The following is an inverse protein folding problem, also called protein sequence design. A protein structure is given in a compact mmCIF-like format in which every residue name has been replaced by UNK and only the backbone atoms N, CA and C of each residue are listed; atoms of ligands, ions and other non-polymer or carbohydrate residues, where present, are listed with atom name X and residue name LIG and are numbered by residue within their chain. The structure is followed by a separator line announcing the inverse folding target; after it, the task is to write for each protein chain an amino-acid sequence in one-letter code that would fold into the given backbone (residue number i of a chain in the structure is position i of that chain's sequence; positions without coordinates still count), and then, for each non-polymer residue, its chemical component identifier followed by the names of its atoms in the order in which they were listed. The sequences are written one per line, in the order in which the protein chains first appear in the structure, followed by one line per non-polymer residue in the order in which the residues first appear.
data_IF_702832160114
#
_entry.id   IF_702832160114
#
_cell.length_a   1.000
_cell.length_b   1.000
_cell.length_c   1.000
_cell.angle_alpha   90.00
_cell.angle_beta   90.00
_cell.angle_gamma   90.00
#
_symmetry.space_group_name_H-M   'P 1'
#
loop_
_entity.id
_entity.type
_entity.pdbx_description
1 polymer ?
#
# COMPACT_ATOMS: atom_id res chain seq x y z
N UNK A 1 19.14 -0.86 39.42
CA UNK A 1 17.98 -1.94 38.65
C UNK A 1 19.44 -2.25 37.29
N UNK A 2 19.83 -3.72 37.47
CA UNK A 2 20.31 -4.08 36.14
C UNK A 2 19.55 -4.73 35.46
N UNK A 3 18.65 -4.08 34.81
CA UNK A 3 17.70 -4.61 33.60
C UNK A 3 18.72 -4.83 32.30
N UNK A 4 19.87 -5.49 32.48
CA UNK A 4 20.17 -5.49 31.33
C UNK A 4 19.53 -6.66 30.85
N UNK A 5 19.63 -7.55 29.36
CA UNK A 5 19.49 -8.85 28.63
C UNK A 5 20.33 -9.59 29.72
N UNK A 6 19.42 -10.90 29.96
CA UNK A 6 19.91 -12.55 30.40
C UNK A 6 21.66 -12.71 29.67
N UNK A 7 22.64 -12.75 30.02
CA UNK A 7 23.58 -13.24 29.87
C UNK A 7 23.49 -14.58 29.37
N UNK A 8 24.73 -15.24 28.87
CA UNK A 8 25.11 -16.69 28.91
C UNK A 8 24.94 -17.22 30.27
N UNK A 9 25.94 -16.75 31.32
CA UNK A 9 26.16 -17.23 32.38
C UNK A 9 24.76 -17.32 33.16
N UNK A 10 23.67 -16.12 32.94
CA UNK A 10 22.59 -16.44 33.95
C UNK A 10 21.49 -17.35 33.50
N UNK A 11 21.88 -17.72 31.81
CA UNK A 11 20.84 -18.87 31.37
C UNK A 11 20.93 -20.44 32.13
N UNK A 12 22.82 -20.47 32.00
CA UNK A 12 23.56 -21.84 32.46
C UNK A 12 22.89 -21.86 34.10
N UNK A 13 22.96 -20.51 35.12
CA UNK A 13 22.97 -20.56 36.67
C UNK A 13 20.83 -21.61 36.28
N UNK A 14 20.30 -20.58 35.68
CA UNK A 14 18.63 -20.82 35.52
C UNK A 14 18.79 -22.46 34.76
N UNK A 15 19.31 -23.02 33.94
CA UNK A 15 18.93 -24.05 33.71
C UNK A 15 19.74 -25.31 34.87
N UNK A 16 20.51 -24.91 35.55
CA UNK A 16 21.35 -25.71 36.47
C UNK A 16 20.09 -25.55 38.26
N UNK A 17 19.74 -23.96 38.18
CA UNK A 17 18.45 -24.02 39.10
C UNK A 17 16.88 -25.02 38.99
N UNK A 18 16.80 -24.83 37.69
CA UNK A 18 15.90 -25.96 37.04
C UNK A 18 15.84 -27.50 37.35
N UNK A 19 17.38 -27.76 37.19
CA UNK A 19 17.49 -29.36 37.34
C UNK A 19 17.53 -29.59 38.64
N UNK A 20 18.06 -28.52 39.57
CA UNK A 20 17.66 -28.94 41.29
C UNK A 20 16.39 -28.94 41.22
N UNK A 21 15.49 -28.67 40.81
CA UNK A 21 14.13 -28.27 41.25
C UNK A 21 13.78 -27.12 41.81
N UNK A 22 14.51 -26.23 41.50
CA UNK A 22 14.67 -24.90 42.49
C UNK A 22 13.33 -24.12 41.72
N UNK A 23 12.23 -23.52 42.19
CA UNK A 23 10.99 -22.43 42.10
C UNK A 23 11.48 -21.27 40.70
N UNK A 24 11.02 -20.83 40.19
CA UNK A 24 11.50 -19.28 39.67
C UNK A 24 11.60 -18.24 40.34
N UNK A 25 11.42 -18.20 41.61
CA UNK A 25 11.24 -16.84 42.50
C UNK A 25 13.17 -17.23 42.97
N UNK A 26 13.42 -18.32 43.11
CA UNK A 26 14.48 -18.50 43.79
C UNK A 26 15.29 -18.58 42.93
N UNK A 27 15.40 -19.13 41.52
CA UNK A 27 16.54 -18.89 40.43
C UNK A 27 16.91 -17.22 40.59
N UNK A 28 15.22 -16.51 40.06
CA UNK A 28 15.81 -15.19 40.27
C UNK A 28 16.04 -14.18 41.05
N UNK A 29 16.11 -14.30 42.28
CA UNK A 29 17.09 -13.67 43.59
C UNK A 29 18.42 -14.23 43.09
N UNK A 30 19.04 -15.63 43.33
CA UNK A 30 20.41 -15.66 43.54
C UNK A 30 20.88 -15.34 41.84
N UNK A 31 19.87 -14.74 40.85
CA UNK A 31 20.65 -13.93 39.67
C UNK A 31 20.27 -12.40 39.88
N UNK A 32 19.78 -12.12 40.98
CA UNK A 32 19.05 -10.35 41.22
C UNK A 32 18.79 -10.07 39.99
N UNK A 33 17.78 -10.62 39.22
CA UNK A 33 16.86 -10.73 38.26
C UNK A 33 15.22 -10.35 39.13
N UNK A 34 14.50 -10.10 38.09
CA UNK A 34 13.02 -10.47 38.42
C UNK A 34 12.61 -11.36 38.37
N UNK A 35 11.41 -11.85 38.66
CA UNK A 35 10.88 -13.56 38.66
C UNK A 35 10.00 -13.47 37.13
N UNK A 36 9.46 -12.19 36.60
CA UNK A 36 9.23 -12.80 35.39
C UNK A 36 9.92 -12.63 34.54
N UNK A 37 11.71 -12.42 34.54
CA UNK A 37 12.36 -12.43 33.41
C UNK A 37 13.17 -14.28 33.22
N UNK A 38 12.85 -14.45 34.60
CA UNK A 38 13.07 -15.87 34.31
C UNK A 38 11.76 -17.09 33.73
N UNK A 39 10.55 -16.16 34.37
CA UNK A 39 9.53 -17.31 33.73
C UNK A 39 9.16 -16.96 32.38
N UNK A 40 9.05 -15.74 32.05
CA UNK A 40 9.24 -15.48 30.44
C UNK A 40 10.67 -15.87 29.75
N UNK A 41 11.46 -15.94 29.66
CA UNK A 41 12.72 -17.08 29.46
C UNK A 41 12.87 -18.33 29.33
N UNK A 42 12.36 -18.90 30.09
CA UNK A 42 12.01 -20.78 30.33
C UNK A 42 11.02 -21.20 29.62
N UNK A 43 9.77 -20.19 29.37
CA UNK A 43 8.29 -20.23 28.99
C UNK A 43 8.55 -20.35 27.73
N UNK A 44 9.52 -19.37 26.69
CA UNK A 44 10.03 -18.68 25.36
C UNK A 44 10.74 -19.58 24.70
N UNK A 45 11.37 -20.66 25.68
CA UNK A 45 12.58 -21.70 25.38
C UNK A 45 12.46 -22.92 25.73
N UNK A 46 11.28 -23.44 25.38
CA UNK A 46 10.71 -24.89 25.50
C UNK A 46 9.62 -25.25 27.07
N UNK A 47 9.79 -24.33 27.98
CA UNK A 47 9.48 -24.36 29.65
C UNK A 47 10.34 -25.50 30.07
N UNK A 48 10.02 -25.59 31.69
CA UNK A 48 10.95 -25.72 32.72
C UNK A 48 11.59 -27.30 32.26
N UNK A 49 10.65 -28.25 31.84
CA UNK A 49 11.38 -29.51 31.17
C UNK A 49 12.31 -29.48 30.42
N UNK A 50 12.23 -28.77 29.43
CA UNK A 50 12.93 -28.76 27.86
C UNK A 50 13.73 -27.32 28.12
N UNK A 51 13.91 -26.67 28.91
CA UNK A 51 15.20 -25.83 28.92
C UNK A 51 16.36 -26.06 28.98
N UNK A 52 17.18 -25.34 27.59
CA UNK A 52 18.68 -25.46 27.48
C UNK A 52 19.02 -24.27 27.09
N UNK A 53 20.30 -23.80 28.39
CA UNK A 53 20.86 -22.55 28.28
C UNK A 53 21.69 -22.33 26.93
N UNK A 54 22.38 -23.32 26.17
CA UNK A 54 22.93 -22.87 24.93
C UNK A 54 22.00 -22.70 24.30
N UNK A 55 20.51 -23.22 23.52
CA UNK A 55 19.41 -23.36 23.05
C UNK A 55 19.04 -21.69 23.22
N UNK A 56 18.60 -21.31 24.21
CA UNK A 56 18.39 -20.27 24.65
C UNK A 56 19.13 -19.17 24.13
N UNK A 57 20.39 -19.01 24.48
CA UNK A 57 21.26 -18.22 24.28
C UNK A 57 21.20 -18.14 22.23
N UNK A 58 21.89 -19.37 21.80
CA UNK A 58 22.03 -19.41 20.29
C UNK A 58 20.27 -18.79 19.52
N UNK A 59 19.30 -19.03 19.92
CA UNK A 59 18.01 -18.42 19.35
C UNK A 59 18.23 -16.66 19.88
N UNK A 60 18.25 -16.07 20.80
CA UNK A 60 18.42 -14.92 21.35
C UNK A 60 19.57 -14.29 20.23
N UNK A 61 20.39 -14.61 20.01
CA UNK A 61 21.96 -14.48 19.23
C UNK A 61 21.11 -14.84 17.72
N UNK A 62 20.42 -15.83 17.26
CA UNK A 62 19.75 -15.55 16.00
C UNK A 62 18.56 -14.81 15.62
N UNK A 63 17.64 -14.06 16.93
CA UNK A 63 17.17 -12.96 16.66
C UNK A 63 18.00 -12.12 16.58
N UNK A 64 18.62 -11.51 17.24
CA UNK A 64 19.30 -10.17 17.20
C UNK A 64 20.46 -10.27 15.78
N UNK A 65 20.49 -11.70 14.96
CA UNK A 65 21.10 -11.34 13.61
C UNK A 65 19.98 -10.95 12.61
N UNK A 66 18.87 -11.74 12.65
CA UNK A 66 17.82 -11.36 12.01
C UNK A 66 17.54 -10.13 11.54
N UNK A 67 17.41 -9.42 13.13
CA UNK A 67 17.10 -7.92 13.58
C UNK A 67 18.46 -7.00 12.74
N UNK A 68 19.31 -7.43 12.55
CA UNK A 68 20.59 -6.79 12.04
C UNK A 68 20.82 -6.97 10.49
N UNK A 69 20.08 -7.97 9.68
CA UNK A 69 20.29 -8.47 8.74
C UNK A 69 19.12 -7.25 7.65
N UNK A 70 19.77 -6.26 6.79
CA UNK A 70 18.59 -5.91 5.91
C UNK A 70 17.82 -6.79 5.66
N UNK A 71 16.45 -6.58 5.40
CA UNK A 71 15.88 -7.56 4.38
C UNK A 71 16.64 -7.34 3.45
N UNK A 72 16.82 -9.50 3.31
CA UNK A 72 17.39 -9.84 2.07
C UNK A 72 16.83 -9.28 0.86
N UNK A 73 17.12 -8.72 0.09
CA UNK A 73 17.03 -8.38 -1.03
C UNK A 73 16.02 -9.14 -1.33
N UNK A 74 14.46 -8.37 -2.35
CA UNK A 74 13.70 -9.40 -2.85
C UNK A 74 14.12 -10.06 -3.91
N UNK A 75 13.39 -11.23 -4.15
CA UNK A 75 13.86 -11.67 -5.40
C UNK A 75 13.79 -10.73 -6.80
N UNK A 76 14.37 -10.66 -7.78
CA UNK A 76 14.31 -9.78 -8.91
C UNK A 76 13.16 -9.91 -9.09
N UNK A 77 12.16 -8.50 -8.76
CA UNK A 77 10.82 -8.09 -9.46
C UNK A 77 10.61 -8.45 -11.04
N UNK A 78 9.61 -9.42 -10.88
CA UNK A 78 9.24 -9.71 -12.24
C UNK A 78 9.54 -8.51 -13.40
N UNK A 79 9.13 -7.44 -13.07
CA UNK A 79 9.86 -6.13 -13.64
C UNK A 79 10.94 -5.96 -14.44
N UNK A 80 11.76 -7.14 -14.27
CA UNK A 80 13.47 -7.53 -14.62
C UNK A 80 13.63 -8.20 -15.65
N UNK A 81 12.63 -9.05 -15.64
CA UNK A 81 12.46 -10.36 -16.33
C UNK A 81 12.75 -9.91 -17.82
N UNK A 82 12.14 -9.02 -18.82
CA UNK A 82 12.62 -7.84 -19.83
C UNK A 82 13.50 -7.41 -19.79
N UNK A 83 14.43 -7.39 -19.33
CA UNK A 83 16.11 -7.10 -19.75
C UNK A 83 15.90 -5.37 -19.83
N UNK A 84 15.29 -4.77 -18.95
CA UNK A 84 15.11 -3.61 -18.77
C UNK A 84 16.10 -2.49 -17.61
N UNK A 85 16.91 -1.32 -18.15
CA UNK A 85 17.70 -1.12 -17.45
C UNK A 85 16.85 -0.79 -15.63
N UNK A 86 17.33 -1.43 -14.98
CA UNK A 86 16.97 -0.54 -13.54
C UNK A 86 16.61 0.90 -13.50
N UNK A 87 17.93 1.32 -13.83
CA UNK A 87 17.84 2.87 -13.79
C UNK A 87 16.96 3.43 -14.33
N UNK A 88 17.16 3.29 -15.33
CA UNK A 88 16.22 3.97 -16.22
C UNK A 88 14.32 3.77 -15.95
N UNK A 89 14.15 2.55 -15.45
CA UNK A 89 12.80 2.41 -14.77
C UNK A 89 12.73 2.91 -13.25
N UNK A 90 13.53 3.20 -12.66
CA UNK A 90 13.51 3.90 -11.41
C UNK A 90 13.19 5.04 -11.72
N UNK A 91 14.26 6.27 -12.95
CA UNK A 91 14.11 7.37 -13.07
C UNK A 91 12.35 7.71 -13.87
N UNK A 92 12.18 6.92 -14.62
CA UNK A 92 10.36 7.14 -15.30
C UNK A 92 9.65 7.02 -13.95
N UNK A 93 9.74 5.95 -13.16
CA UNK A 93 8.90 5.87 -12.06
C UNK A 93 8.63 7.39 -11.25
N UNK A 94 10.02 7.59 -10.89
CA UNK A 94 10.19 9.18 -10.18
C UNK A 94 9.48 9.82 -10.99
N UNK A 95 9.30 10.16 -12.07
CA UNK A 95 9.07 11.39 -13.20
C UNK A 95 7.70 10.84 -13.45
N UNK A 96 6.76 9.57 -13.24
CA UNK A 96 5.95 9.47 -13.10
C UNK A 96 4.85 9.51 -12.06
N UNK A 97 5.40 9.33 -10.75
CA UNK A 97 5.16 10.05 -9.56
C UNK A 97 4.73 11.62 -9.46
N UNK A 98 5.61 12.15 -9.97
CA UNK A 98 6.06 13.84 -10.09
C UNK A 98 4.84 13.85 -10.96
N UNK A 99 4.55 13.63 -12.20
CA UNK A 99 3.55 14.42 -13.11
C UNK A 99 1.84 13.89 -12.29
N UNK A 100 2.09 12.45 -11.56
CA UNK A 100 0.46 12.02 -10.87
C UNK A 100 -0.06 13.54 -9.47
N UNK A 101 1.31 13.65 -9.10
CA UNK A 101 1.36 14.78 -8.28
C UNK A 101 0.78 16.18 -8.95
N UNK A 102 1.16 16.25 -9.55
CA UNK A 102 0.77 17.69 -10.57
C UNK A 102 -0.28 17.64 -11.04
N UNK A 103 -1.38 16.38 -10.79
CA UNK A 103 -2.50 16.03 -11.26
C UNK A 103 -3.45 16.15 -10.14
N UNK A 104 -3.47 16.34 -9.07
CA UNK A 104 -3.78 16.49 -7.94
C UNK A 104 -3.59 15.72 -7.30
N UNK A 105 -3.40 14.31 -7.15
CA UNK A 105 -3.29 12.91 -6.61
C UNK A 105 -1.75 13.11 -5.24
N UNK A 106 -2.48 12.78 -4.28
CA UNK A 106 -1.59 12.67 -3.03
C UNK A 106 -0.60 11.87 -3.45
N UNK A 107 0.78 12.18 -2.95
CA UNK A 107 2.10 12.20 -2.98
C UNK A 107 2.24 10.21 -2.48
N UNK A 108 1.80 9.72 -2.10
CA UNK A 108 1.48 8.45 -1.29
C UNK A 108 0.88 7.55 -2.28
N UNK A 109 -0.12 7.73 -2.75
CA UNK A 109 -1.01 7.54 -3.46
C UNK A 109 -0.59 7.00 -4.93
N UNK A 110 0.00 8.79 -5.58
CA UNK A 110 0.83 8.63 -6.80
C UNK A 110 2.19 7.15 -6.55
N UNK A 111 2.46 7.18 -5.91
CA UNK A 111 3.76 6.14 -5.40
C UNK A 111 3.18 4.83 -5.73
N UNK A 112 1.88 4.91 -4.80
CA UNK A 112 1.04 3.22 -5.78
C UNK A 112 0.62 3.15 -6.01
N UNK A 113 0.37 4.03 -7.45
CA UNK A 113 -0.33 4.28 -9.14
C UNK A 113 1.05 3.36 -9.50
N UNK A 114 2.23 4.55 -9.12
CA UNK A 114 3.54 4.28 -10.42
C UNK A 114 3.48 2.94 -9.74
N UNK A 115 3.87 2.34 -8.68
CA UNK A 115 4.11 0.86 -8.48
C UNK A 115 3.68 -0.19 -9.40
N UNK A 116 1.63 0.33 -9.79
CA UNK A 116 1.21 -0.96 -10.17
C UNK A 116 1.14 -0.67 -11.62
N UNK A 117 1.45 0.59 -12.22
CA UNK A 117 1.55 0.67 -13.89
C UNK A 117 2.80 0.27 -14.04
N UNK A 118 3.79 0.03 -13.26
CA UNK A 118 5.23 -0.69 -13.73
C UNK A 118 5.41 -2.09 -13.24
N UNK A 119 4.21 -2.62 -12.83
CA UNK A 119 4.31 -3.97 -12.28
C UNK A 119 4.30 -5.00 -13.43
N UNK A 120 5.17 -5.64 -13.76
CA UNK A 120 4.64 -6.47 -15.14
C UNK A 120 3.64 -7.91 -15.09
N UNK A 121 3.27 -8.04 -13.41
CA UNK A 121 2.06 -9.18 -12.99
C UNK A 121 0.55 -8.24 -13.10
N UNK A 122 0.84 -6.94 -13.69
CA UNK A 122 -0.77 -6.14 -14.01
C UNK A 122 -1.04 -6.05 -12.51
N UNK A 123 -1.05 -6.64 -11.37
CA UNK A 123 -1.94 -6.76 -9.69
C UNK A 123 -0.48 -6.84 -8.71
N UNK A 124 -0.83 -6.03 -7.64
CA UNK A 124 -0.08 -6.19 -6.28
C UNK A 124 -0.66 -6.60 -5.04
N UNK A 125 -0.43 -7.35 -4.45
CA UNK A 125 -1.09 -7.21 -2.65
C UNK A 125 -0.59 -5.91 -1.94
N UNK A 126 -1.32 -5.78 -1.17
CA UNK A 126 -0.62 -4.95 -0.14
C UNK A 126 0.77 -4.66 0.57
N UNK A 127 1.00 -6.43 0.44
CA UNK A 127 2.58 -6.60 1.12
C UNK A 127 3.55 -6.40 0.42
N UNK A 128 3.01 -6.64 -0.97
CA UNK A 128 3.95 -6.21 -2.08
C UNK A 128 4.08 -4.74 -2.41
N UNK A 129 3.28 -3.88 -2.18
CA UNK A 129 3.18 -2.51 -2.29
C UNK A 129 4.30 -2.10 -1.36
N UNK A 130 3.88 -2.76 0.26
CA UNK A 130 4.95 -2.11 1.12
C UNK A 130 5.92 -2.27 1.18
N UNK A 131 6.34 -3.63 0.45
CA UNK A 131 8.44 -3.80 0.65
C UNK A 131 8.52 -3.10 -0.94
N UNK A 132 8.18 -2.80 -1.71
CA UNK A 132 8.32 -1.85 -3.12
C UNK A 132 9.12 -0.67 -2.70
N UNK A 133 7.48 0.11 -2.28
CA UNK A 133 7.96 0.96 -1.48
C UNK A 133 8.40 1.50 -0.27
N UNK A 134 8.77 0.40 0.44
CA UNK A 134 9.68 0.66 1.82
C UNK A 134 8.85 1.21 2.83
N UNK A 135 7.55 1.51 2.56
CA UNK A 135 6.84 1.92 3.41
C UNK A 135 6.06 1.28 4.37
N UNK A 136 5.17 1.46 5.53
CA UNK A 136 4.37 0.59 6.43
C UNK A 136 3.14 0.30 5.95
N UNK A 137 2.76 -0.49 6.39
CA UNK A 137 1.54 -1.53 5.83
C UNK A 137 0.38 -0.70 6.27
N UNK A 138 -0.03 0.76 7.08
CA UNK A 138 -0.47 1.38 7.00
C UNK A 138 -1.29 2.58 6.23
N UNK A 139 0.33 2.67 6.23
CA UNK A 139 0.38 3.65 4.78
C UNK A 139 -0.30 3.20 3.24
N UNK A 140 0.08 2.30 3.23
CA UNK A 140 -0.51 1.41 2.23
C UNK A 140 -2.37 1.22 2.23
N UNK A 141 -2.56 0.99 3.37
CA UNK A 141 -4.20 1.01 3.21
C UNK A 141 -4.48 2.06 3.29
N UNK A 142 -4.22 3.41 4.01
CA UNK A 142 -4.49 5.00 3.73
C UNK A 142 -4.50 5.13 2.23
N UNK A 143 -3.59 4.65 1.47
CA UNK A 143 -3.44 4.81 0.33
C UNK A 143 -3.88 4.63 -0.71
N UNK A 144 -4.12 3.50 -0.46
CA UNK A 144 -5.06 1.88 -1.28
C UNK A 144 -6.72 2.81 -0.91
N UNK A 145 -7.18 2.77 0.24
CA UNK A 145 -8.40 3.19 0.43
C UNK A 145 -8.67 5.12 -0.31
N UNK A 146 -7.57 5.93 -0.32
CA UNK A 146 -8.39 7.07 -1.13
C UNK A 146 -8.35 6.14 -2.35
N UNK A 147 -7.35 5.45 -3.21
CA UNK A 147 -7.40 5.37 -4.39
C UNK A 147 -8.32 4.52 -4.53
N UNK A 148 -9.08 3.73 -3.93
CA UNK A 148 -10.27 3.01 -3.82
C UNK A 148 -11.84 4.07 -4.27
N UNK A 149 -11.44 5.13 -3.26
CA UNK A 149 -12.78 5.86 -3.24
C UNK A 149 -12.82 6.88 -4.30
N UNK A 150 -11.55 7.69 -5.09
CA UNK A 150 -10.90 7.83 -6.45
C UNK A 150 -11.18 7.15 -7.38
N UNK A 151 -11.51 5.72 -7.60
CA UNK A 151 -11.78 4.62 -8.02
C UNK A 151 -10.69 4.69 -9.08
N UNK A 152 -9.38 5.08 -8.85
CA UNK A 152 -8.11 5.20 -9.56
C UNK A 152 -7.41 3.60 -9.60
N UNK A 153 -7.77 2.87 -9.04
CA UNK A 153 -7.56 1.04 -8.62
C UNK A 153 -8.79 0.12 -8.46
N UNK A 154 -8.70 -1.00 -8.99
CA UNK A 154 -9.81 -2.21 -8.26
C UNK A 154 -9.03 -2.87 -7.27
N UNK A 155 -9.74 -3.56 -6.13
CA UNK A 155 -9.96 -4.55 -5.15
C UNK A 155 -10.36 -5.84 -5.46
N UNK A 156 -9.29 -6.33 -6.44
CA UNK A 156 -9.77 -8.21 -6.20
C UNK A 156 -9.14 -9.06 -5.41
N UNK A 157 -10.11 -9.87 -4.69
CA UNK A 157 -9.66 -11.65 -4.26
C UNK A 157 -9.24 -12.60 -4.70
N UNK A 158 -7.85 -12.50 -4.66
CA UNK A 158 -7.62 -13.79 -5.03
C UNK A 158 -8.01 -15.42 -4.39
N UNK A 159 -8.68 -16.21 -5.66
CA UNK A 159 -9.61 -17.21 -5.35
C UNK A 159 -8.96 -18.18 -4.34
N UNK A 160 -7.25 -18.26 -4.62
CA UNK A 160 -6.75 -19.67 -4.14
C UNK A 160 -5.98 -19.30 -3.20
N UNK A 161 -5.43 -17.78 -2.57
CA UNK A 161 -4.72 -17.73 -1.43
C UNK A 161 -5.42 -16.59 -0.39
N UNK A 162 -6.31 -16.19 -1.03
CA UNK A 162 -7.28 -15.23 0.17
C UNK A 162 -6.88 -13.86 0.59
N UNK A 163 -6.09 -13.28 -0.20
CA UNK A 163 -5.12 -12.38 -1.12
C UNK A 163 -6.06 -11.00 -1.43
N UNK A 164 -6.06 -9.55 -1.12
CA UNK A 164 -6.43 -8.84 -1.84
C UNK A 164 -5.22 -8.49 -2.56
N UNK A 165 -6.05 -8.17 -4.19
CA UNK A 165 -4.81 -8.13 -4.94
C UNK A 165 -5.75 -6.74 -5.29
N UNK A 166 -4.45 -5.70 -5.41
CA UNK A 166 -4.80 -3.95 -6.80
C UNK A 166 -4.72 -4.70 -7.99
N UNK A 167 -5.14 -3.64 -9.08
CA UNK A 167 -4.60 -3.43 -10.40
C UNK A 167 -5.20 -2.17 -10.44
N UNK A 168 -4.68 -1.10 -11.41
CA UNK A 168 -5.27 -0.06 -12.34
C UNK A 168 -6.04 -0.65 -12.92
N UNK A 169 -7.12 0.71 -12.51
CA UNK A 169 -8.64 0.03 -13.70
C UNK A 169 -8.28 0.97 -14.93
N UNK A 170 -8.26 0.34 -15.82
CA UNK A 170 -8.64 1.03 -17.29
C UNK A 170 -9.46 1.70 -17.38
N UNK A 171 -10.76 1.53 -17.03
CA UNK A 171 -11.90 1.89 -16.63
C UNK A 171 -12.24 3.34 -15.85
N UNK A 172 -11.09 3.62 -15.57
CA UNK A 172 -10.60 4.51 -15.02
C UNK A 172 -11.10 5.89 -15.69
N UNK A 173 -10.26 5.69 -17.02
CA UNK A 173 -10.28 7.05 -18.20
C UNK A 173 -11.71 6.92 -18.76
N UNK A 174 -12.32 5.85 -18.88
CA UNK A 174 -14.16 5.85 -19.19
C UNK A 174 -15.00 6.67 -17.76
N UNK A 175 -14.44 6.36 -16.59
CA UNK A 175 -15.50 7.22 -15.29
C UNK A 175 -14.82 8.59 -15.56
N UNK A 176 -13.39 8.76 -15.56
CA UNK A 176 -13.29 10.69 -15.51
C UNK A 176 -13.68 10.79 -16.86
N UNK A 177 -14.10 9.80 -18.06
CA UNK A 177 -14.31 10.97 -19.55
C UNK A 177 -15.66 11.54 -18.42
N UNK A 178 -16.76 10.43 -18.11
CA UNK A 178 -17.95 10.75 -17.39
C UNK A 178 -18.16 11.70 -16.41
N UNK A 179 -17.28 11.59 -15.06
CA UNK A 179 -17.14 12.49 -14.72
C UNK A 179 -16.93 13.98 -14.86
N UNK A 180 -15.99 14.06 -16.09
CA UNK A 180 -15.73 15.36 -16.58
C UNK A 180 -16.76 16.14 -17.03
N UNK A 181 -17.23 15.10 -17.95
CA UNK A 181 -19.04 15.57 -19.03
C UNK A 181 -20.18 16.30 -18.15
N UNK A 182 -20.07 15.12 -16.61
CA UNK A 182 -20.83 15.60 -15.49
C UNK A 182 -20.78 17.29 -15.15
N UNK A 183 -19.52 17.54 -14.66
CA UNK A 183 -18.63 18.62 -14.32
C UNK A 183 -19.11 20.13 -15.24
N UNK A 184 -18.96 19.50 -16.44
CA UNK A 184 -19.14 20.37 -17.55
C UNK A 184 -20.48 20.86 -17.51
N UNK A 185 -21.32 19.88 -17.25
CA UNK A 185 -23.31 20.28 -17.46
C UNK A 185 -23.59 20.80 -16.37
N UNK A 186 -23.04 20.54 -15.57
CA UNK A 186 -23.33 21.09 -13.91
C UNK A 186 -22.93 22.88 -13.91
N UNK A 187 -22.00 22.93 -14.58
CA UNK A 187 -21.23 24.30 -14.69
C UNK A 187 -21.85 25.08 -15.52
N UNK A 188 -22.18 24.36 -16.73
CA UNK A 188 -23.11 25.11 -18.02
C UNK A 188 -24.61 25.67 -17.49
N UNK A 189 -24.85 24.55 -16.62
CA UNK A 189 -26.40 24.82 -15.76
C UNK A 189 -26.20 26.17 -15.20
N UNK A 190 -25.46 26.42 -14.08
CA UNK A 190 -24.74 27.10 -13.71
C UNK A 190 -24.73 28.43 -13.92
N UNK A 191 -23.88 28.32 -15.10
CA UNK A 191 -23.67 29.73 -16.11
C UNK A 191 -25.28 30.08 -16.87
N UNK A 192 -25.91 28.87 -17.30
CA UNK A 192 -26.94 29.30 -17.81
C UNK A 192 -28.26 29.93 -16.91
N UNK A 193 -28.13 29.83 -15.74
CA UNK A 193 -28.71 30.39 -14.19
C UNK A 193 -28.22 31.77 -14.06
N UNK A 194 -27.00 32.00 -14.24
CA UNK A 194 -26.34 33.42 -14.35
C UNK A 194 -26.89 34.05 -15.27
N UNK A 195 -27.06 33.52 -16.22
CA UNK A 195 -26.88 34.63 -18.10
C UNK A 195 -28.79 34.74 -17.48
N UNK A 196 -30.05 33.94 -17.17
CA UNK A 196 -30.86 34.55 -16.73
C UNK A 196 -30.88 35.72 -15.81
N UNK A 197 -29.99 35.71 -14.43
CA UNK A 197 -30.17 36.60 -13.54
C UNK A 197 -29.53 37.60 -13.91
N UNK A 198 -28.33 37.67 -14.34
CA UNK A 198 -27.54 39.05 -15.14
C UNK A 198 -28.73 39.77 -15.97
N UNK A 199 -29.60 39.06 -16.61
CA UNK A 199 -29.70 39.54 -18.05
C UNK A 199 -29.26 39.63 -19.22
N UNK A 200 -29.86 38.64 -20.06
CA UNK A 200 -29.37 38.02 -21.30
C UNK A 200 -28.90 39.03 -22.47
N UNK A 201 -29.06 40.23 -22.24
CA UNK A 201 -28.98 41.70 -23.05
C UNK A 201 -28.16 42.05 -22.33
N UNK A 202 -26.88 42.03 -21.13
CA UNK A 202 -25.88 42.53 -20.67
C UNK A 202 -24.74 41.53 -20.96
N UNK A 203 -23.55 42.48 -21.22
CA UNK A 203 -22.21 41.85 -21.41
C UNK A 203 -22.26 40.70 -20.52
N UNK A 204 -22.66 40.62 -19.56
CA UNK A 204 -22.22 39.92 -18.34
C UNK A 204 -23.52 38.49 -18.64
N UNK A 205 -24.44 38.75 -18.39
CA UNK A 205 -25.55 37.61 -19.53
C UNK A 205 -24.90 36.71 -20.24
N UNK A 206 -24.18 37.76 -20.85
CA UNK A 206 -23.59 37.12 -22.70
C UNK A 206 -22.58 36.37 -22.85
N UNK A 207 -21.50 36.82 -21.53
CA UNK A 207 -20.59 36.33 -21.04
C UNK A 207 -20.89 34.28 -20.76
N UNK A 208 -21.90 34.57 -19.44
CA UNK A 208 -22.29 33.65 -18.73
C UNK A 208 -23.23 32.58 -20.06
N UNK A 209 -23.71 32.95 -21.14
CA UNK A 209 -24.65 32.09 -21.86
C UNK A 209 -23.75 31.63 -22.93
N UNK A 210 -22.08 32.25 -23.44
CA UNK A 210 -21.20 31.80 -24.29
C UNK A 210 -20.63 30.43 -23.64
N UNK A 211 -19.96 30.75 -22.09
CA UNK A 211 -19.46 29.80 -21.75
C UNK A 211 -20.38 28.65 -21.03
N UNK A 212 -21.56 29.17 -21.02
CA UNK A 212 -22.80 28.06 -20.59
C UNK A 212 -22.84 26.96 -21.78
N UNK A 213 -22.75 27.66 -23.07
CA UNK A 213 -23.10 26.67 -24.36
C UNK A 213 -21.76 26.24 -24.87
N UNK A 214 -20.73 26.28 -24.47
CA UNK A 214 -19.29 25.82 -24.79
C UNK A 214 -19.22 24.69 -24.00
N UNK A 215 -19.53 25.03 -22.57
CA UNK A 215 -19.46 23.83 -21.50
C UNK A 215 -20.30 22.47 -21.81
N UNK A 216 -21.42 23.08 -22.30
CA UNK A 216 -22.65 22.10 -22.77
C UNK A 216 -22.05 21.22 -23.38
N UNK A 217 -21.10 21.85 -25.24
CA UNK A 217 -21.00 21.21 -26.10
C UNK A 217 -19.61 20.06 -25.58
N UNK A 218 -19.00 20.83 -25.08
CA UNK A 218 -17.45 20.10 -24.31
C UNK A 218 -17.63 18.86 -23.61
N UNK A 219 -19.07 19.09 -22.98
CA UNK A 219 -19.44 17.63 -21.75
C UNK A 219 -20.04 16.98 -23.04
N UNK A 220 -20.60 17.31 -23.99
CA UNK A 220 -21.35 16.06 -25.19
C UNK A 220 -20.50 15.22 -25.89
N UNK A 221 -19.16 16.45 -26.29
CA UNK A 221 -18.52 15.48 -26.96
C UNK A 221 -17.66 14.41 -26.30
N UNK A 222 -17.03 14.89 -24.95
CA UNK A 222 -16.57 14.30 -23.77
C UNK A 222 -17.04 12.72 -23.95
N UNK A 223 -18.66 13.12 -23.51
CA UNK A 223 -19.45 11.80 -23.83
C UNK A 223 -19.66 10.66 -24.43
N UNK A 224 -19.48 11.68 -26.28
CA UNK A 224 -19.11 10.77 -27.36
C UNK A 224 -17.83 10.11 -27.48
N UNK A 225 -16.96 10.89 -27.03
CA UNK A 225 -16.00 10.03 -27.66
C UNK A 225 -15.15 8.53 -26.31
N UNK A 226 -16.01 9.22 -25.29
CA UNK A 226 -15.78 8.08 -24.08
C UNK A 226 -16.53 7.23 -24.85
N UNK A 227 -17.77 7.17 -25.19
CA UNK A 227 -18.69 5.98 -25.49
C UNK A 227 -17.45 4.68 -26.74
N UNK A 228 -17.56 5.98 -28.18
CA UNK A 228 -16.45 5.27 -29.07
C UNK A 228 -15.58 4.64 -28.69
N UNK A 229 -14.99 5.39 -28.03
CA UNK A 229 -13.65 3.98 -27.41
C UNK A 229 -13.79 3.37 -26.30
N UNK A 230 -15.04 3.30 -25.88
CA UNK A 230 -15.45 2.20 -24.68
C UNK A 230 -14.87 0.72 -24.89
N UNK A 231 -14.34 0.23 -25.60
CA UNK A 231 -14.27 -0.86 -26.22
C UNK A 231 -12.52 -1.04 -25.30
N UNK A 232 -12.00 0.29 -25.72
CA UNK A 232 -10.37 0.43 -25.49
C UNK A 232 -10.27 0.52 -24.07
N UNK A 233 -11.11 1.14 -23.80
CA UNK A 233 -10.86 1.94 -21.94
C UNK A 233 -11.77 1.06 -21.39
N UNK A 234 -13.01 0.31 -21.02
CA UNK A 234 -13.57 -1.14 -20.43
C UNK A 234 -12.99 -2.30 -21.17
N UNK A 235 -11.41 -2.96 -20.75
CA UNK A 235 -10.94 -4.48 -21.33
C UNK A 235 -12.11 -5.07 -20.94
N UNK A 236 -13.23 -5.75 -21.71
CA UNK A 236 -13.94 -6.76 -21.89
C UNK A 236 -13.04 -7.76 -21.27
N UNK A 237 -13.66 -8.69 -19.53
CA UNK A 237 -13.27 -9.56 -18.98
C UNK A 237 -13.00 -10.91 -20.00
N UNK A 238 -12.02 -11.35 -20.32
CA UNK A 238 -11.50 -12.44 -21.14
C UNK A 238 -12.42 -13.61 -20.01
N UNK A 239 -13.42 -13.75 -20.67
CA UNK A 239 -13.86 -15.42 -20.07
C UNK A 239 -13.10 -15.90 -20.51
N UNK A 240 -12.59 -16.60 -19.46
CA UNK A 240 -11.59 -17.77 -19.87
C UNK A 240 -12.72 -19.19 -20.53
N UNK A 241 -12.71 -19.63 -21.33
CA UNK A 241 -13.26 -20.70 -21.70
C UNK A 241 -12.66 -22.05 -21.24
N UNK A 242 -13.17 -22.19 -20.30
CA UNK A 242 -12.75 -23.77 -19.76
C UNK A 242 -11.85 -25.10 -21.06
#
# INVERSE_FOLDING_TARGET
MPGGRLTQQDRRDIAAGLAKGLGYAEIARRLSRPTSTVSREVSRNGGPGAYRAERAHQATERRARRRKQPPRSAPPSADTAYGRDPEELREFTERLVETLVQTGVQRMASRVLACLYTTDTGTLAAKELAQRLQVSPASISTAVAYLEEQELIRRERDPRRRRELYSVDNALWYRSFLASAQRNFSLAETARDGARVLGPTTPAGARCEFVGEFLRLTGEDILRTAERWRHLLVPQTRDNPE
#
